data_IF_148631911694
#
_entry.id   IF_148631911694
#
_cell.length_a   1.000
_cell.length_b   1.000
_cell.length_c   1.000
_cell.angle_alpha   90.00
_cell.angle_beta   90.00
_cell.angle_gamma   90.00
#
_symmetry.space_group_name_H-M   'P 1'
#
loop_
_entity.id
_entity.type
_entity.pdbx_description
1 polymer ?
#
# COMPACT_ATOMS: atom_id res chain seq x y z
N UNK A 1 -19.05 -9.75 1.41
CA UNK A 1 -19.42 -9.16 0.07
C UNK A 1 -18.34 -8.41 -0.62
N UNK A 2 -18.71 -7.20 -0.53
CA UNK A 2 -17.57 -6.47 -1.65
C UNK A 2 -16.28 -6.77 -1.36
N UNK A 3 -15.37 -7.60 -0.88
CA UNK A 3 -13.91 -8.42 -0.91
C UNK A 3 -14.20 -8.84 -1.91
N UNK A 4 -14.81 -10.10 -1.67
CA UNK A 4 -15.15 -11.28 -2.21
C UNK A 4 -15.15 -10.72 -4.42
N UNK A 5 -15.80 -8.95 -4.53
CA UNK A 5 -15.74 -8.86 -5.77
C UNK A 5 -14.26 -7.91 -6.35
N UNK A 6 -13.68 -7.14 -5.39
CA UNK A 6 -12.79 -7.03 -5.62
C UNK A 6 -11.43 -8.30 -6.29
N UNK A 7 -11.67 -9.41 -5.51
CA UNK A 7 -10.55 -10.39 -5.38
C UNK A 7 -10.87 -10.66 -6.93
N UNK A 8 -12.41 -11.04 -6.94
CA UNK A 8 -12.46 -11.47 -8.11
C UNK A 8 -12.34 -10.83 -9.74
N UNK A 9 -12.67 -9.03 -9.66
CA UNK A 9 -12.05 -8.33 -10.81
C UNK A 9 -10.94 -8.11 -10.62
N UNK A 10 -9.76 -8.30 -9.83
CA UNK A 10 -8.43 -8.43 -10.33
C UNK A 10 -7.94 -9.91 -10.18
N UNK A 11 -8.29 -11.04 -10.36
CA UNK A 11 -8.00 -12.14 -10.74
C UNK A 11 -8.44 -11.96 -12.38
N UNK A 12 -9.81 -11.88 -12.75
CA UNK A 12 -9.83 -10.89 -14.37
C UNK A 12 -8.99 -10.39 -15.02
N UNK A 13 -8.59 -9.27 -14.51
CA UNK A 13 -7.75 -9.14 -15.20
C UNK A 13 -6.38 -9.47 -15.42
N UNK A 14 -6.00 -10.29 -14.48
CA UNK A 14 -4.35 -10.80 -14.19
C UNK A 14 -4.39 -11.63 -15.10
N UNK A 15 -5.77 -12.53 -15.25
CA UNK A 15 -5.93 -13.71 -16.68
C UNK A 15 -5.96 -13.59 -18.04
N UNK A 16 -6.61 -11.97 -18.05
CA UNK A 16 -7.18 -11.46 -19.48
C UNK A 16 -4.94 -10.83 -19.88
N UNK A 17 -4.32 -10.58 -18.98
CA UNK A 17 -3.39 -10.14 -19.35
C UNK A 17 -2.36 -10.81 -19.64
N UNK A 18 -2.47 -12.15 -18.41
CA UNK A 18 -1.48 -13.27 -18.86
C UNK A 18 -2.03 -14.14 -20.40
N UNK A 19 -3.22 -14.19 -20.99
CA UNK A 19 -3.87 -14.83 -21.98
C UNK A 19 -3.15 -13.78 -23.12
N UNK A 20 -3.10 -12.40 -22.59
CA UNK A 20 -2.95 -11.23 -24.20
C UNK A 20 -1.04 -11.25 -24.34
N UNK A 21 -0.83 -11.45 -23.42
CA UNK A 21 0.83 -11.73 -23.36
C UNK A 21 1.50 -12.80 -24.18
N UNK A 22 0.70 -13.97 -23.39
CA UNK A 22 0.65 -15.19 -24.42
C UNK A 22 0.73 -15.27 -26.00
N UNK A 23 -0.52 -14.90 -26.40
CA UNK A 23 -0.95 -14.63 -27.92
C UNK A 23 -0.16 -13.94 -28.18
N UNK A 24 0.22 -12.96 -27.80
CA UNK A 24 1.21 -12.40 -28.86
C UNK A 24 2.61 -12.74 -29.14
N UNK A 25 3.06 -13.87 -27.77
CA UNK A 25 4.57 -14.32 -27.85
C UNK A 25 4.13 -15.36 -28.77
N UNK A 26 3.17 -16.08 -29.01
CA UNK A 26 2.86 -17.09 -30.02
C UNK A 26 2.85 -16.85 -31.58
N UNK A 27 2.18 -15.61 -31.84
CA UNK A 27 2.13 -15.24 -33.23
C UNK A 27 3.38 -14.83 -33.90
N UNK A 28 4.51 -14.12 -32.60
CA UNK A 28 5.78 -14.05 -33.11
C UNK A 28 6.56 -14.62 -33.08
N UNK A 29 6.15 -15.96 -32.22
CA UNK A 29 7.19 -17.09 -32.95
C UNK A 29 6.47 -18.30 -34.07
N UNK A 30 5.70 -18.19 -34.34
CA UNK A 30 5.06 -18.88 -36.24
C UNK A 30 5.71 -18.05 -36.60
N UNK A 31 5.47 -16.77 -36.75
CA UNK A 31 6.10 -15.77 -37.78
C UNK A 31 7.93 -16.13 -37.51
N UNK A 32 8.49 -16.96 -38.18
CA UNK A 32 9.65 -16.81 -38.70
C UNK A 32 10.20 -16.16 -39.62
N UNK A 33 10.57 -14.51 -38.95
CA UNK A 33 10.67 -13.70 -40.25
C UNK A 33 12.13 -13.90 -40.89
N UNK A 34 12.67 -15.43 -40.76
CA UNK A 34 14.11 -15.08 -41.76
C UNK A 34 13.41 -15.96 -42.78
N UNK A 35 12.13 -16.69 -43.04
CA UNK A 35 11.68 -17.55 -43.91
C UNK A 35 10.83 -16.59 -44.54
N UNK A 36 10.32 -15.85 -44.91
CA UNK A 36 9.55 -14.42 -45.06
C UNK A 36 10.88 -13.83 -46.36
N UNK A 37 12.15 -13.23 -45.64
CA UNK A 37 13.07 -12.60 -45.99
C UNK A 37 13.48 -13.39 -47.32
N UNK A 38 13.92 -14.75 -46.59
CA UNK A 38 14.75 -15.47 -47.67
C UNK A 38 13.61 -16.04 -49.07
N UNK A 39 12.62 -15.77 -48.74
CA UNK A 39 11.29 -16.10 -50.25
C UNK A 39 11.72 -15.13 -51.29
N UNK A 40 11.43 -13.53 -49.72
CA UNK A 40 11.21 -12.20 -50.88
C UNK A 40 12.50 -12.25 -51.40
N UNK A 41 13.53 -12.89 -51.30
CA UNK A 41 15.33 -12.59 -51.60
C UNK A 41 15.40 -13.58 -52.93
N UNK A 42 14.86 -14.66 -52.86
CA UNK A 42 14.28 -15.32 -54.18
C UNK A 42 13.43 -14.96 -55.22
N UNK A 43 12.70 -14.24 -55.06
CA UNK A 43 11.72 -13.73 -55.85
C UNK A 43 12.54 -12.29 -56.72
N UNK A 44 13.34 -11.55 -55.47
CA UNK A 44 13.96 -10.48 -56.50
C UNK A 44 14.86 -10.89 -57.02
N UNK A 45 15.65 -12.29 -56.72
CA UNK A 45 16.70 -12.48 -57.59
C UNK A 45 16.35 -13.16 -59.30
N UNK A 46 15.30 -14.08 -59.26
CA UNK A 46 14.38 -13.99 -60.38
C UNK A 46 13.93 -12.66 -61.11
N UNK A 47 13.85 -11.41 -60.71
CA UNK A 47 13.49 -10.28 -61.05
C UNK A 47 14.53 -9.80 -61.89
N UNK A 48 15.55 -9.56 -61.15
CA UNK A 48 17.08 -9.30 -61.38
C UNK A 48 17.74 -10.03 -62.60
N UNK A 49 17.37 -11.20 -62.47
CA UNK A 49 17.84 -12.28 -63.91
C UNK A 49 17.17 -11.53 -65.07
N UNK A 50 16.08 -11.35 -64.80
CA UNK A 50 14.82 -11.37 -65.57
C UNK A 50 15.01 -9.55 -66.58
N UNK A 51 15.91 -8.63 -65.69
CA UNK A 51 15.76 -7.52 -65.69
C UNK A 51 17.00 -7.41 -66.24
N UNK A 52 18.10 -8.34 -66.12
CA UNK A 52 19.36 -8.29 -66.62
C UNK A 52 20.53 -8.05 -66.14
N UNK A 53 19.92 -7.61 -64.66
CA UNK A 53 20.95 -7.41 -63.98
C UNK A 53 22.23 -8.27 -63.13
N UNK A 54 21.20 -9.72 -63.42
CA UNK A 54 22.41 -10.29 -62.82
C UNK A 54 22.64 -11.15 -64.10
N UNK A 55 23.95 -11.69 -64.39
CA UNK A 55 24.32 -12.81 -65.35
C UNK A 55 23.26 -14.17 -64.74
N UNK A 56 22.95 -15.25 -65.71
CA UNK A 56 22.40 -15.82 -65.69
C UNK A 56 23.05 -17.54 -64.69
N UNK A 57 24.20 -17.34 -65.24
CA UNK A 57 25.23 -18.03 -64.54
C UNK A 57 25.59 -17.85 -63.07
N UNK A 58 26.14 -16.50 -62.72
CA UNK A 58 25.83 -16.09 -61.16
C UNK A 58 24.70 -16.25 -60.48
N UNK A 59 23.37 -16.25 -61.42
CA UNK A 59 22.00 -16.60 -60.24
C UNK A 59 21.82 -17.88 -60.27
N UNK A 60 22.32 -18.43 -60.69
CA UNK A 60 22.38 -19.79 -60.26
C UNK A 60 22.98 -20.40 -59.05
N UNK A 61 23.89 -19.80 -59.04
CA UNK A 61 25.07 -19.93 -57.37
C UNK A 61 24.71 -19.70 -56.38
N UNK A 62 23.85 -18.33 -56.83
CA UNK A 62 23.22 -17.26 -55.83
C UNK A 62 22.18 -18.04 -55.07
N UNK A 63 20.91 -18.41 -55.90
CA UNK A 63 20.01 -19.20 -55.70
C UNK A 63 20.16 -20.02 -54.73
N UNK A 64 21.21 -20.87 -55.46
CA UNK A 64 21.34 -22.59 -54.50
C UNK A 64 22.06 -22.23 -53.40
N UNK A 65 22.42 -20.76 -52.81
CA UNK A 65 23.05 -20.94 -51.16
C UNK A 65 21.59 -20.03 -50.76
N UNK A 66 20.82 -19.19 -51.31
CA UNK A 66 20.07 -18.80 -50.57
C UNK A 66 18.87 -19.94 -50.06
N UNK A 67 18.77 -20.78 -51.13
CA UNK A 67 17.56 -21.99 -50.79
C UNK A 67 18.31 -23.00 -50.09
N UNK A 68 19.50 -23.42 -50.04
CA UNK A 68 20.62 -24.04 -48.61
C UNK A 68 21.11 -23.24 -47.42
N UNK A 69 20.51 -21.68 -47.27
CA UNK A 69 19.96 -21.24 -46.08
C UNK A 69 18.40 -21.24 -45.44
N UNK A 70 17.74 -20.96 -46.62
CA UNK A 70 16.49 -21.16 -46.11
C UNK A 70 15.74 -23.03 -45.55
N UNK A 71 16.41 -23.72 -46.33
CA UNK A 71 16.29 -25.10 -45.86
C UNK A 71 17.08 -25.28 -44.70
N UNK A 72 17.96 -24.47 -43.96
CA UNK A 72 18.48 -24.62 -42.57
C UNK A 72 17.76 -24.06 -42.02
N UNK A 73 16.91 -23.55 -42.15
CA UNK A 73 16.44 -22.34 -41.47
C UNK A 73 15.17 -23.29 -41.22
N UNK A 74 14.42 -23.58 -42.26
CA UNK A 74 12.96 -24.30 -42.12
C UNK A 74 13.52 -25.63 -41.22
N UNK A 75 14.60 -26.17 -41.72
CA UNK A 75 14.81 -27.45 -40.70
C UNK A 75 14.91 -27.37 -39.20
N UNK A 76 15.88 -25.69 -39.24
CA UNK A 76 16.12 -25.35 -37.83
C UNK A 76 14.71 -25.38 -37.04
N UNK A 77 13.47 -24.70 -37.87
CA UNK A 77 11.90 -24.16 -37.45
C UNK A 77 11.14 -25.59 -36.58
N UNK A 78 11.68 -27.01 -37.88
CA UNK A 78 10.97 -28.69 -37.29
C UNK A 78 12.05 -28.88 -36.54
N UNK A 79 13.19 -29.10 -36.54
CA UNK A 79 13.73 -29.68 -35.68
C UNK A 79 13.51 -29.17 -34.02
N UNK A 80 12.71 -28.20 -34.23
CA UNK A 80 12.51 -27.38 -32.98
C UNK A 80 13.70 -27.39 -31.60
N UNK A 81 14.36 -26.17 -31.47
CA UNK A 81 15.69 -25.94 -30.74
C UNK A 81 15.31 -26.42 -29.56
N UNK A 82 15.73 -27.47 -28.55
CA UNK A 82 15.74 -28.10 -27.40
C UNK A 82 14.97 -26.90 -26.60
N UNK A 83 14.24 -26.54 -25.62
CA UNK A 83 13.49 -25.67 -24.92
C UNK A 83 14.47 -25.09 -23.96
N UNK A 84 15.31 -24.41 -24.75
CA UNK A 84 16.84 -24.12 -23.00
C UNK A 84 15.97 -22.42 -22.91
N UNK A 85 15.17 -21.90 -24.24
CA UNK A 85 14.71 -20.62 -23.73
C UNK A 85 12.91 -20.47 -22.97
N UNK A 86 12.72 -22.15 -23.08
CA UNK A 86 11.06 -22.23 -22.87
C UNK A 86 11.04 -21.72 -21.20
N UNK A 87 12.38 -22.63 -20.31
CA UNK A 87 12.76 -23.03 -18.94
C UNK A 87 12.84 -21.33 -18.30
N UNK A 88 13.25 -20.68 -19.34
CA UNK A 88 13.03 -18.68 -18.43
C UNK A 88 12.00 -18.11 -18.86
N UNK A 89 11.17 -18.64 -20.13
CA UNK A 89 9.90 -17.44 -19.71
C UNK A 89 8.96 -18.60 -19.07
N UNK A 90 8.88 -19.89 -18.97
CA UNK A 90 7.96 -20.53 -18.28
C UNK A 90 8.65 -20.29 -16.70
N UNK A 91 9.73 -19.90 -16.38
CA UNK A 91 10.37 -19.70 -15.09
C UNK A 91 9.40 -18.18 -14.95
N UNK A 92 9.65 -17.47 -15.38
CA UNK A 92 9.02 -16.00 -15.46
C UNK A 92 7.27 -15.84 -15.61
N UNK A 93 6.70 -16.79 -16.11
CA UNK A 93 5.37 -17.17 -16.17
C UNK A 93 4.80 -17.81 -14.31
N UNK A 94 5.40 -18.44 -14.58
CA UNK A 94 5.51 -19.27 -13.08
C UNK A 94 5.76 -18.25 -12.11
N UNK A 95 6.66 -17.73 -11.80
CA UNK A 95 7.25 -16.30 -11.10
C UNK A 95 6.17 -14.90 -11.10
N UNK A 96 5.70 -14.67 -12.12
CA UNK A 96 4.05 -13.64 -12.02
C UNK A 96 2.83 -14.42 -11.51
N UNK A 97 2.58 -15.66 -12.10
CA UNK A 97 1.75 -15.99 -11.61
C UNK A 97 2.06 -16.57 -10.13
N UNK A 98 2.99 -16.91 -9.43
CA UNK A 98 3.26 -16.86 -7.70
C UNK A 98 3.34 -15.72 -7.27
N UNK A 99 3.33 -14.57 -8.13
CA UNK A 99 3.34 -13.14 -7.51
C UNK A 99 2.10 -12.81 -7.30
N UNK A 100 1.44 -13.04 -8.34
CA UNK A 100 -0.17 -12.76 -8.70
C UNK A 100 -0.76 -13.42 -7.40
N UNK A 101 -0.79 -14.54 -6.92
CA UNK A 101 -1.06 -15.40 -6.14
C UNK A 101 -0.70 -15.75 -4.32
N UNK A 102 1.06 -15.07 -4.58
CA UNK A 102 1.65 -14.87 -3.03
C UNK A 102 0.86 -13.57 -2.58
N UNK A 103 0.86 -12.38 -3.55
CA UNK A 103 0.87 -10.82 -2.75
C UNK A 103 -0.66 -10.76 -2.29
N UNK A 104 -1.75 -11.41 -2.58
CA UNK A 104 -2.45 -11.53 -1.95
C UNK A 104 -2.64 -12.35 -0.67
N UNK A 105 -2.17 -13.80 -0.77
CA UNK A 105 -2.46 -14.26 0.61
C UNK A 105 -1.48 -13.62 1.51
N UNK A 106 -0.06 -12.69 1.47
CA UNK A 106 0.52 -12.07 2.24
C UNK A 106 -0.19 -11.25 2.86
N UNK A 107 -0.90 -9.93 1.82
CA UNK A 107 -2.01 -9.62 2.18
C UNK A 107 -2.81 -9.83 3.44
N UNK A 108 -3.49 -11.01 3.13
CA UNK A 108 -4.67 -11.71 3.94
C UNK A 108 -3.73 -12.11 5.42
N UNK A 109 -2.77 -12.82 5.38
CA UNK A 109 -2.59 -12.99 6.35
C UNK A 109 -1.75 -11.69 7.62
N UNK A 110 -1.45 -10.93 6.74
CA UNK A 110 -1.27 -9.30 7.49
C UNK A 110 -2.02 -8.99 7.96
N UNK A 111 -3.16 -8.86 6.98
CA UNK A 111 -4.51 -8.25 7.91
C UNK A 111 -5.34 -9.44 8.89
N UNK A 112 -5.36 -10.61 9.09
CA UNK A 112 -5.49 -11.35 9.86
C UNK A 112 -4.87 -11.17 11.29
N UNK A 113 -3.54 -10.74 11.12
CA UNK A 113 -2.00 -10.40 12.49
C UNK A 113 -2.83 -9.16 12.61
N UNK A 114 -2.64 -8.19 11.93
CA UNK A 114 -2.80 -6.76 12.38
C UNK A 114 -4.24 -5.80 12.08
N UNK A 115 -4.64 -6.43 11.07
CA UNK A 115 -6.24 -6.04 11.24
C UNK A 115 -6.98 -6.73 12.51
N UNK A 116 -8.57 -6.18 12.65
CA UNK A 116 -9.41 -6.29 13.57
C UNK A 116 -10.64 -6.50 12.53
N UNK A 117 -10.51 -7.92 12.33
CA UNK A 117 -11.89 -8.51 11.46
C UNK A 117 -12.83 -8.63 12.14
N UNK A 118 -13.00 -8.90 13.62
CA UNK A 118 -14.34 -8.50 14.39
C UNK A 118 -14.70 -7.10 14.96
N UNK A 119 -14.16 -6.60 14.30
CA UNK A 119 -14.59 -4.94 14.70
C UNK A 119 -15.81 -4.81 13.95
N UNK A 120 -16.90 -4.30 14.87
CA UNK A 120 -17.92 -4.16 14.25
C UNK A 120 -17.90 -2.59 13.49
N UNK A 121 -18.83 -2.51 12.51
CA UNK A 121 -18.85 -1.65 12.32
C UNK A 121 -19.06 -0.06 12.43
N UNK A 122 -18.56 1.07 12.44
CA UNK A 122 -18.91 2.07 13.58
C UNK A 122 -20.11 3.20 12.35
N UNK A 123 -21.25 3.46 12.69
CA UNK A 123 -22.11 4.27 11.28
C UNK A 123 -21.44 5.74 11.36
N UNK A 124 -21.85 6.30 10.49
CA UNK A 124 -21.20 7.74 10.48
C UNK A 124 -21.77 8.41 11.54
N UNK A 125 -23.07 8.18 11.84
CA UNK A 125 -23.36 8.81 13.29
C UNK A 125 -22.48 8.52 14.69
N UNK A 126 -21.78 7.51 14.88
CA UNK A 126 -20.72 7.37 15.81
C UNK A 126 -19.22 7.80 15.15
N UNK A 127 -18.78 8.18 14.33
CA UNK A 127 -17.79 8.58 14.09
C UNK A 127 -17.56 10.02 14.58
N UNK A 128 -16.38 10.05 15.69
CA UNK A 128 -16.09 11.41 16.21
C UNK A 128 -15.87 12.13 15.01
N UNK A 129 -16.83 13.43 14.86
CA UNK A 129 -16.15 14.41 13.32
C UNK A 129 -15.41 14.90 13.98
N UNK A 130 -14.35 15.79 13.36
CA UNK A 130 -12.76 15.51 13.54
C UNK A 130 -12.44 16.93 14.04
N UNK A 131 -13.49 17.62 14.95
CA UNK A 131 -13.44 18.38 15.98
C UNK A 131 -13.63 17.76 17.68
N UNK A 132 -13.97 16.65 17.11
CA UNK A 132 -14.50 16.07 19.13
C UNK A 132 -13.70 15.04 18.97
N UNK A 133 -11.77 15.22 19.47
CA UNK A 133 -11.39 13.83 20.13
C UNK A 133 -12.05 13.54 21.82
N UNK A 134 -12.99 12.64 21.42
CA UNK A 134 -13.58 12.30 22.59
C UNK A 134 -12.75 11.48 23.82
N UNK A 135 -12.51 12.10 25.22
CA UNK A 135 -11.47 11.83 26.29
C UNK A 135 -11.80 10.26 26.02
N UNK A 136 -12.67 9.51 25.88
CA UNK A 136 -12.90 7.77 26.04
C UNK A 136 -12.36 6.93 24.95
N UNK A 137 -11.71 7.28 23.67
CA UNK A 137 -11.60 6.69 22.77
C UNK A 137 -9.80 6.27 22.74
N UNK A 138 -8.85 6.54 23.75
CA UNK A 138 -7.73 7.00 24.08
C UNK A 138 -7.28 6.28 25.30
N UNK A 139 -8.10 5.70 26.09
CA UNK A 139 -7.67 5.36 27.47
C UNK A 139 -8.33 4.10 27.55
N UNK A 140 -8.19 2.77 27.45
CA UNK A 140 -9.00 1.67 27.52
C UNK A 140 -9.45 1.62 28.99
N UNK A 141 -9.57 1.97 30.02
CA UNK A 141 -9.57 2.06 31.63
C UNK A 141 -10.25 2.96 32.24
N UNK A 142 -10.28 4.48 31.61
CA UNK A 142 -11.13 5.22 32.32
C UNK A 142 -11.98 5.58 31.48
N UNK A 143 -13.21 4.83 32.96
CA UNK A 143 -14.42 4.92 32.57
C UNK A 143 -14.97 6.18 32.75
N UNK A 144 -14.60 7.41 31.70
CA UNK A 144 -15.37 8.33 31.65
C UNK A 144 -16.94 8.33 31.29
N UNK A 145 -17.65 8.06 32.60
CA UNK A 145 -19.08 7.80 32.12
C UNK A 145 -20.02 8.70 31.16
N UNK A 146 -21.01 8.36 30.86
CA UNK A 146 -21.86 8.30 29.93
C UNK A 146 -22.17 10.42 29.67
N UNK A 147 -21.50 11.03 30.66
CA UNK A 147 -21.90 12.00 30.90
C UNK A 147 -21.86 12.98 29.30
N UNK A 148 -20.49 12.73 28.19
CA UNK A 148 -20.42 12.95 26.92
C UNK A 148 -21.41 13.55 26.42
N UNK A 149 -22.51 12.61 26.08
CA UNK A 149 -23.75 12.59 24.96
C UNK A 149 -24.50 13.93 25.00
N UNK A 150 -23.84 14.62 26.40
CA UNK A 150 -25.29 15.90 26.44
C UNK A 150 -24.43 17.33 26.13
N UNK A 151 -23.15 17.03 26.28
CA UNK A 151 -22.49 18.68 26.75
C UNK A 151 -22.67 19.46 25.33
N UNK A 152 -22.94 19.12 23.69
CA UNK A 152 -22.67 19.60 23.02
C UNK A 152 -23.81 20.41 23.12
N UNK A 153 -24.95 19.91 23.63
CA UNK A 153 -26.48 21.23 23.43
C UNK A 153 -26.31 22.24 24.50
N UNK A 154 -25.26 22.16 25.52
CA UNK A 154 -25.18 23.32 26.48
C UNK A 154 -24.58 24.51 25.82
N UNK A 155 -25.47 25.66 26.55
CA UNK A 155 -24.65 27.39 26.11
C UNK A 155 -23.11 27.07 26.36
N UNK A 156 -22.39 27.85 26.04
CA UNK A 156 -20.60 27.63 25.74
C UNK A 156 -20.43 28.05 27.31
N UNK A 157 -21.06 28.65 28.29
CA UNK A 157 -20.17 29.02 29.74
C UNK A 157 -21.36 27.71 30.73
N UNK A 158 -22.15 27.12 29.88
CA UNK A 158 -21.96 25.93 31.02
C UNK A 158 -21.26 24.50 30.67
N UNK A 159 -20.96 24.32 29.34
CA UNK A 159 -20.12 23.51 28.86
C UNK A 159 -18.99 23.97 29.26
N UNK A 160 -18.53 24.96 29.80
CA UNK A 160 -16.92 24.88 30.08
C UNK A 160 -16.65 24.65 31.32
N UNK A 161 -17.73 25.35 32.36
CA UNK A 161 -18.08 24.56 33.78
C UNK A 161 -18.25 23.20 33.88
N UNK A 162 -18.70 22.61 33.12
CA UNK A 162 -19.07 21.17 32.88
C UNK A 162 -17.65 20.54 32.68
N UNK A 163 -16.94 21.12 31.24
CA UNK A 163 -15.75 20.25 31.50
C UNK A 163 -14.70 20.80 32.32
N UNK A 164 -14.89 21.73 33.03
CA UNK A 164 -13.64 22.07 34.16
C UNK A 164 -13.98 21.16 35.12
N UNK A 165 -15.28 20.85 35.50
CA UNK A 165 -15.57 19.86 36.55
C UNK A 165 -15.12 18.17 36.26
N UNK A 166 -15.10 17.74 34.73
CA UNK A 166 -14.50 16.71 34.53
C UNK A 166 -13.26 16.74 34.50
N UNK A 167 -12.42 17.57 34.22
CA UNK A 167 -10.93 17.90 34.05
C UNK A 167 -9.65 17.53 35.57
N UNK A 168 -11.40 18.19 36.21
CA UNK A 168 -10.87 18.45 37.72
C UNK A 168 -10.82 16.78 38.50
N UNK A 169 -12.29 16.04 38.00
CA UNK A 169 -12.23 14.59 38.26
C UNK A 169 -11.08 13.94 38.07
N UNK A 170 -10.09 14.09 36.41
CA UNK A 170 -9.66 13.06 35.83
C UNK A 170 -8.09 13.75 36.34
N UNK A 171 -8.05 14.76 37.45
CA UNK A 171 -6.54 15.23 37.91
C UNK A 171 -6.36 14.50 39.03
N UNK A 172 -7.50 14.35 40.06
CA UNK A 172 -7.69 13.88 41.29
C UNK A 172 -7.39 12.14 40.89
N UNK A 173 -7.81 12.13 40.37
CA UNK A 173 -7.61 10.06 39.91
C UNK A 173 -6.46 9.95 39.08
N UNK A 174 -5.70 11.09 38.43
CA UNK A 174 -4.05 11.10 38.08
C UNK A 174 -3.11 11.17 39.25
N UNK A 175 -3.84 12.19 40.23
CA UNK A 175 -2.90 12.08 41.67
C UNK A 175 -2.88 10.65 41.87
N UNK A 176 -4.24 10.01 42.25
CA UNK A 176 -3.80 8.38 43.51
C UNK A 176 -3.14 7.56 42.33
N UNK A 177 -3.08 7.32 40.88
CA UNK A 177 -2.74 6.22 40.40
C UNK A 177 -1.81 6.57 39.31
N UNK A 178 -0.87 7.62 39.25
CA UNK A 178 -0.40 8.49 38.34
C UNK A 178 0.55 7.97 37.30
N UNK A 179 1.08 7.22 36.72
CA UNK A 179 2.14 6.77 36.28
C UNK A 179 1.69 6.66 34.19
N UNK A 180 0.64 7.61 34.18
CA UNK A 180 0.38 7.95 32.70
C UNK A 180 0.52 8.95 31.99
N UNK A 181 2.02 8.94 31.53
CA UNK A 181 2.37 10.47 30.81
C UNK A 181 1.30 10.78 29.79
N UNK A 182 0.69 9.97 29.31
CA UNK A 182 -0.76 10.18 28.29
C UNK A 182 -1.88 11.13 28.84
N UNK A 183 -2.26 10.54 30.42
CA UNK A 183 -3.21 11.43 31.55
C UNK A 183 -2.62 13.00 31.63
N UNK A 184 -1.52 13.14 31.80
CA UNK A 184 -0.90 14.38 32.40
C UNK A 184 -0.90 15.46 31.17
N UNK A 185 -0.38 14.80 30.03
CA UNK A 185 -0.22 15.59 28.81
C UNK A 185 -1.83 15.64 28.42
N UNK A 186 -2.38 14.96 28.37
CA UNK A 186 -3.86 15.91 27.79
C UNK A 186 -4.28 16.19 29.16
N UNK A 187 -4.19 16.58 30.34
CA UNK A 187 -4.36 17.75 31.69
C UNK A 187 -3.98 18.78 31.42
N UNK A 188 -2.71 19.00 31.03
CA UNK A 188 -2.00 20.24 30.76
C UNK A 188 -2.44 20.87 29.41
N UNK A 189 -2.75 20.17 28.36
CA UNK A 189 -3.45 20.43 27.06
C UNK A 189 -4.99 21.05 27.41
N UNK A 190 -5.82 20.22 28.74
CA UNK A 190 -7.17 21.02 28.63
C UNK A 190 -6.99 22.01 29.57
N UNK A 191 -6.28 22.77 29.96
CA UNK A 191 -5.78 24.05 31.23
C UNK A 191 -5.79 24.86 30.08
N UNK A 192 -4.82 24.67 29.18
CA UNK A 192 -4.32 25.63 28.11
C UNK A 192 -5.30 26.00 27.40
N UNK A 193 -6.33 25.20 26.87
CA UNK A 193 -7.25 25.30 25.80
C UNK A 193 -8.29 25.79 26.67
N UNK A 194 -8.62 26.05 28.34
CA UNK A 194 -9.90 26.70 29.00
C UNK A 194 -9.03 27.99 29.38
N UNK A 195 -7.60 28.35 29.32
CA UNK A 195 -6.87 29.52 29.97
C UNK A 195 -6.57 29.26 31.27
N UNK A 196 -6.60 28.20 31.57
CA UNK A 196 -6.47 28.36 33.13
C UNK A 196 -4.92 28.08 33.18
N UNK A 197 -3.93 28.64 32.89
CA UNK A 197 -2.51 28.73 33.12
C UNK A 197 -2.42 27.69 34.61
N UNK A 198 -2.68 28.96 35.60
CA UNK A 198 -2.46 28.39 37.16
C UNK A 198 -2.09 26.84 37.06
N UNK A 199 -3.41 26.06 36.87
CA UNK A 199 -3.65 25.18 37.01
C UNK A 199 -2.91 24.13 36.14
N UNK A 200 -2.57 24.63 34.61
CA UNK A 200 -1.89 23.86 34.23
C UNK A 200 -0.65 23.82 34.15
N UNK A 201 0.16 25.12 34.96
CA UNK A 201 1.12 25.29 35.46
C UNK A 201 1.53 23.87 36.60
N UNK A 202 -0.03 23.77 37.50
CA UNK A 202 0.53 22.87 38.77
C UNK A 202 0.44 21.65 38.40
N UNK A 203 -0.84 21.11 36.87
CA UNK A 203 -0.65 19.93 36.45
C UNK A 203 1.01 19.54 35.96
N UNK A 204 1.69 20.62 35.54
CA UNK A 204 3.36 20.03 34.91
C UNK A 204 3.84 19.57 36.04
N UNK A 205 3.65 20.35 37.42
CA UNK A 205 4.47 20.07 38.65
C UNK A 205 4.16 18.56 39.06
N UNK A 206 2.70 18.42 39.22
CA UNK A 206 2.38 17.00 39.04
C UNK A 206 2.84 16.08 38.26
N UNK A 207 3.02 16.19 37.17
CA UNK A 207 3.50 15.28 35.84
C UNK A 207 4.55 14.66 36.32
N UNK A 208 5.62 16.10 36.37
CA UNK A 208 7.13 15.94 36.72
C UNK A 208 7.27 14.72 38.12
N UNK A 209 6.87 15.12 38.76
CA UNK A 209 6.81 14.56 40.36
C UNK A 209 6.28 13.11 40.40
N UNK A 210 5.45 12.70 39.61
CA UNK A 210 4.90 11.68 39.12
C UNK A 210 5.49 10.53 38.41
N UNK A 211 6.09 11.18 37.33
CA UNK A 211 6.52 10.65 36.13
C UNK A 211 8.52 10.66 36.13
N UNK A 212 9.04 10.98 37.40
CA UNK A 212 10.22 11.36 37.85
C UNK A 212 11.31 10.33 37.31
N UNK A 213 10.35 9.08 36.75
CA UNK A 213 11.21 7.79 36.94
C UNK A 213 11.36 7.46 35.13
N UNK A 214 10.81 8.74 34.17
CA UNK A 214 10.74 7.66 32.75
C UNK A 214 11.40 9.69 32.28
N UNK A 215 12.70 9.59 31.82
CA UNK A 215 12.82 10.28 30.91
C UNK A 215 12.09 11.12 29.89
N UNK A 216 11.46 9.97 28.93
CA UNK A 216 10.80 10.30 28.14
C UNK A 216 9.38 11.15 28.23
N UNK A 217 8.75 10.92 29.49
CA UNK A 217 7.77 11.37 29.83
C UNK A 217 8.04 12.78 30.10
N UNK A 218 9.60 13.22 31.02
CA UNK A 218 9.76 14.25 31.54
C UNK A 218 9.89 15.24 30.25
N UNK A 219 10.89 14.90 28.78
CA UNK A 219 11.35 15.34 27.65
C UNK A 219 9.44 15.55 26.75
N UNK A 220 8.77 14.94 26.95
CA UNK A 220 7.25 15.00 26.57
C UNK A 220 6.38 16.65 27.14
N UNK A 221 6.72 16.68 28.60
CA UNK A 221 6.19 17.30 29.15
C UNK A 221 6.83 18.82 29.10
N UNK A 222 8.24 18.65 29.60
CA UNK A 222 8.87 20.04 29.09
C UNK A 222 8.86 20.59 27.45
N UNK A 223 8.47 19.44 26.62
CA UNK A 223 8.31 20.00 24.67
C UNK A 223 6.71 20.87 24.97
N UNK A 224 5.90 20.15 25.75
CA UNK A 224 4.71 20.94 26.16
C UNK A 224 4.81 22.34 26.51
N UNK A 225 5.29 21.97 27.91
CA UNK A 225 5.24 23.81 28.47
C UNK A 225 6.14 24.83 27.19
N UNK A 226 7.06 24.58 26.60
CA UNK A 226 7.89 25.37 25.73
C UNK A 226 6.51 25.48 24.64
N UNK A 227 5.84 25.04 23.99
CA UNK A 227 5.01 24.96 23.16
C UNK A 227 4.07 26.07 23.72
N UNK A 228 3.35 25.78 24.67
CA UNK A 228 2.27 26.57 25.18
C UNK A 228 2.63 28.25 25.66
N UNK A 229 4.18 27.93 26.33
CA UNK A 229 5.12 29.49 26.51
C UNK A 229 4.54 29.69 28.09
N UNK A 230 3.94 28.45 29.03
CA UNK A 230 3.59 27.92 30.32
C UNK A 230 5.27 28.41 31.23
N UNK A 231 4.90 29.25 32.39
CA UNK A 231 6.42 29.20 32.77
C UNK A 231 6.78 28.31 33.46
N UNK A 232 8.28 28.18 33.65
CA UNK A 232 8.83 26.70 34.53
C UNK A 232 8.98 26.62 35.60
#
# INVERSE_FOLDING_TARGET
MLWAIFAMMTSSVALALARSLSERREVVRAHDPNVTFYRDLLTEADEDVRSGLLASEDAVTTRAEIERRLLASLNSACEGRPHASRRGGERRGAAALAIVLMLPLVALASYLKVGAPSQPDMPIASRPSNGDFSLAAAVPDIHAGQAGANIAGLPPEQRSNAIRGMVAELAEKLSKDGHHLQGWLQLIRSYAALGERKKAEAAVASARAQLAGDEQASASVDELVRRLRLKE
#
